data_IF_787684459043
#
_entry.id   IF_787684459043
#
_cell.length_a   1.000
_cell.length_b   1.000
_cell.length_c   1.000
_cell.angle_alpha   90.00
_cell.angle_beta   90.00
_cell.angle_gamma   90.00
#
_symmetry.space_group_name_H-M   'P 1'
#
loop_
_entity.id
_entity.type
_entity.pdbx_description
1 polymer ?
#
# COMPACT_ATOMS: atom_id res chain seq x y z
N UNK A 1 -42.67 69.40 -52.26
CA UNK A 1 -43.42 68.73 -51.38
C UNK A 1 -43.13 67.78 -51.34
N UNK A 2 -43.42 67.34 -49.67
CA UNK A 2 -42.69 65.82 -49.26
C UNK A 2 -42.93 64.18 -49.54
N UNK A 3 -41.78 64.20 -49.85
CA UNK A 3 -41.14 62.82 -48.74
C UNK A 3 -41.82 61.56 -49.29
N UNK A 4 -41.13 60.16 -48.67
CA UNK A 4 -40.00 59.47 -48.95
C UNK A 4 -39.87 57.77 -49.13
N UNK A 5 -38.49 57.61 -48.86
CA UNK A 5 -38.32 56.14 -48.26
C UNK A 5 -37.57 55.32 -49.58
N UNK A 6 -36.48 54.83 -49.59
CA UNK A 6 -35.41 54.19 -49.22
C UNK A 6 -36.02 52.29 -49.76
N UNK A 7 -35.47 51.53 -49.80
CA UNK A 7 -33.31 51.34 -49.42
C UNK A 7 -33.18 49.93 -49.93
N UNK A 8 -32.30 49.74 -51.39
CA UNK A 8 -31.70 48.61 -51.38
C UNK A 8 -30.98 48.64 -51.82
N UNK A 9 -29.81 48.11 -51.21
CA UNK A 9 -28.59 47.12 -51.50
C UNK A 9 -27.45 48.18 -52.10
N UNK A 10 -26.27 47.91 -51.17
CA UNK A 10 -25.02 47.89 -51.84
C UNK A 10 -23.82 47.72 -51.01
N UNK A 11 -22.74 46.55 -50.97
CA UNK A 11 -21.51 46.72 -51.00
C UNK A 11 -21.10 46.45 -49.61
N UNK A 12 -20.84 45.52 -49.43
CA UNK A 12 -19.15 44.49 -49.36
C UNK A 12 -17.97 45.60 -49.16
N UNK A 13 -17.46 45.87 -48.46
CA UNK A 13 -15.98 46.13 -48.37
C UNK A 13 -15.33 46.78 -46.43
N UNK A 14 -14.45 45.49 -46.91
CA UNK A 14 -12.82 45.51 -46.01
C UNK A 14 -13.07 46.07 -44.41
N UNK A 15 -13.16 45.40 -43.44
CA UNK A 15 -12.09 45.33 -42.04
C UNK A 15 -12.14 44.70 -41.63
N UNK A 16 -11.47 43.30 -41.75
CA UNK A 16 -10.75 42.18 -41.17
C UNK A 16 -9.69 42.86 -40.79
N UNK A 17 -9.59 43.52 -39.09
CA UNK A 17 -8.52 43.20 -38.06
C UNK A 17 -9.18 43.34 -36.62
N UNK A 18 -10.04 42.16 -36.41
CA UNK A 18 -9.85 41.81 -34.85
C UNK A 18 -9.16 40.84 -34.97
N UNK A 19 -8.13 40.38 -34.38
CA UNK A 19 -7.74 39.21 -33.94
C UNK A 19 -8.02 39.50 -32.89
N UNK A 20 -9.01 38.99 -32.04
CA UNK A 20 -9.08 37.99 -30.83
C UNK A 20 -8.16 36.66 -30.18
N UNK A 21 -6.89 37.81 -29.67
CA UNK A 21 -6.18 36.39 -29.33
C UNK A 21 -7.13 35.81 -27.96
N UNK A 22 -7.98 34.73 -28.36
CA UNK A 22 -8.42 33.58 -27.34
C UNK A 22 -6.83 33.26 -27.05
N UNK A 23 -6.85 33.67 -25.71
CA UNK A 23 -5.61 33.33 -24.90
C UNK A 23 -6.20 31.84 -24.61
N UNK A 24 -5.90 30.67 -25.54
CA UNK A 24 -6.27 29.16 -25.54
C UNK A 24 -5.47 29.11 -24.28
N UNK A 25 -5.19 29.65 -23.19
CA UNK A 25 -4.65 28.36 -22.06
C UNK A 25 -5.23 27.36 -22.35
N UNK A 26 -4.81 26.13 -22.83
CA UNK A 26 -5.17 25.21 -22.26
C UNK A 26 -5.43 24.68 -20.90
N UNK A 27 -6.16 24.23 -20.11
CA UNK A 27 -6.34 24.55 -18.96
C UNK A 27 -5.49 23.30 -18.50
N UNK A 28 -4.33 23.44 -18.19
CA UNK A 28 -3.08 22.13 -16.82
C UNK A 28 -4.76 21.69 -16.48
N UNK A 29 -4.22 20.78 -17.17
CA UNK A 29 -5.25 19.39 -16.44
C UNK A 29 -4.91 19.54 -15.03
N UNK A 30 -5.25 19.65 -13.53
CA UNK A 30 -4.84 19.75 -12.46
C UNK A 30 -5.47 18.50 -12.03
N UNK A 31 -4.54 17.08 -12.65
CA UNK A 31 -4.51 15.75 -12.52
C UNK A 31 -4.97 16.06 -10.77
N UNK A 32 -5.98 15.68 -10.18
CA UNK A 32 -5.77 15.56 -8.75
C UNK A 32 -5.22 13.82 -7.95
N UNK A 33 -3.91 14.93 -7.43
CA UNK A 33 -2.85 13.61 -7.31
C UNK A 33 -3.50 12.75 -6.05
N UNK A 34 -4.63 13.01 -5.64
CA UNK A 34 -4.71 12.49 -3.93
C UNK A 34 -6.04 11.44 -5.00
N UNK A 35 -6.82 11.09 -6.09
CA UNK A 35 -7.82 10.54 -6.47
C UNK A 35 -7.97 9.37 -5.65
N UNK A 36 -8.71 8.86 -5.21
CA UNK A 36 -8.88 7.09 -4.55
C UNK A 36 -7.80 7.43 -3.09
N UNK A 37 -7.49 8.19 -2.91
CA UNK A 37 -6.82 8.47 -1.46
C UNK A 37 -7.35 9.56 -0.23
N UNK A 38 -7.67 8.59 0.67
CA UNK A 38 -7.99 9.32 1.72
C UNK A 38 -6.66 9.59 3.13
N UNK A 39 -6.51 10.97 3.48
CA UNK A 39 -6.06 11.47 4.26
C UNK A 39 -6.19 10.12 5.50
N UNK A 40 -4.70 9.80 6.28
CA UNK A 40 -4.91 8.83 7.52
C UNK A 40 -4.89 10.26 8.47
N UNK A 41 -3.87 11.28 8.28
CA UNK A 41 -3.22 11.97 9.48
C UNK A 41 -1.87 12.93 8.71
N UNK A 42 -1.63 13.84 9.54
CA UNK A 42 -0.28 14.73 9.21
C UNK A 42 0.76 14.49 10.51
N UNK A 43 1.92 15.05 10.15
CA UNK A 43 3.00 14.54 11.30
C UNK A 43 3.78 15.90 10.75
N UNK A 44 3.99 16.59 12.08
CA UNK A 44 4.30 18.46 11.33
C UNK A 44 5.97 17.95 12.19
N UNK A 45 6.19 19.22 11.88
CA UNK A 45 7.93 19.62 12.35
C UNK A 45 7.60 21.18 12.23
N UNK A 46 8.64 22.23 12.86
CA UNK A 46 8.62 23.68 13.20
C UNK A 46 8.45 24.03 11.21
N UNK A 47 8.74 23.48 10.10
CA UNK A 47 9.06 23.91 8.91
C UNK A 47 8.02 23.53 7.81
N UNK A 48 7.63 22.08 7.94
CA UNK A 48 6.85 21.74 7.23
C UNK A 48 5.64 20.62 7.45
N UNK A 49 4.75 20.03 7.01
CA UNK A 49 3.57 19.18 7.59
C UNK A 49 3.85 18.13 6.28
N UNK A 50 4.14 17.01 6.97
CA UNK A 50 4.07 15.88 6.26
C UNK A 50 2.71 15.28 6.58
N UNK A 51 1.82 14.84 4.82
CA UNK A 51 0.34 14.36 5.07
C UNK A 51 0.78 13.15 4.59
N UNK A 52 -0.18 12.02 5.29
CA UNK A 52 0.02 11.03 5.35
C UNK A 52 -1.33 10.40 4.56
N UNK A 53 -1.20 9.21 3.70
CA UNK A 53 -2.32 8.81 2.82
C UNK A 53 -2.76 7.15 2.45
N UNK A 54 -3.95 6.70 2.42
CA UNK A 54 -4.07 5.44 2.17
C UNK A 54 -5.67 4.99 1.60
N UNK A 55 -5.93 4.37 0.68
CA UNK A 55 -7.34 4.28 0.16
C UNK A 55 -8.15 4.01 1.15
N UNK A 56 -7.90 3.69 2.29
CA UNK A 56 -9.14 3.61 3.42
C UNK A 56 -8.95 4.87 4.29
N UNK A 57 -8.13 5.33 4.23
CA UNK A 57 -7.78 6.50 4.89
C UNK A 57 -7.26 6.06 6.60
N UNK A 58 -6.93 4.88 6.94
CA UNK A 58 -6.41 4.49 7.85
C UNK A 58 -5.51 3.46 7.71
N UNK A 59 -5.25 3.07 8.83
CA UNK A 59 -3.50 1.83 9.22
C UNK A 59 -4.31 0.47 9.79
N UNK A 60 -3.38 -0.58 9.88
CA UNK A 60 -3.79 -1.87 10.31
C UNK A 60 -2.69 -2.51 10.43
N UNK A 61 -2.98 -3.43 11.73
CA UNK A 61 -1.83 -4.43 11.58
C UNK A 61 -1.91 -5.48 10.42
N UNK A 62 -1.05 -5.54 9.70
CA UNK A 62 -0.71 -5.80 8.37
C UNK A 62 0.18 -4.91 7.05
N UNK A 63 0.02 -5.64 6.24
CA UNK A 63 1.04 -4.93 5.31
C UNK A 63 -0.48 -3.49 4.98
N UNK A 64 0.42 -2.24 4.89
CA UNK A 64 -0.66 -0.90 4.68
C UNK A 64 0.49 -0.26 2.97
N UNK A 65 -0.22 0.21 2.00
CA UNK A 65 0.22 1.23 1.03
C UNK A 65 0.12 2.21 1.57
N UNK A 66 1.28 2.90 1.96
CA UNK A 66 0.95 4.52 2.12
C UNK A 66 1.51 5.19 1.26
N UNK A 67 0.51 6.44 0.51
CA UNK A 67 1.48 7.64 0.29
C UNK A 67 1.59 8.80 0.99
N UNK A 68 2.27 9.42 0.75
CA UNK A 68 3.17 11.02 1.15
C UNK A 68 2.84 11.81 0.78
N UNK A 69 2.80 13.27 1.11
CA UNK A 69 3.33 14.80 0.20
C UNK A 69 3.82 15.44 1.41
N UNK A 70 4.90 16.48 1.44
CA UNK A 70 5.29 17.53 2.70
C UNK A 70 4.83 18.47 1.88
N UNK A 71 4.51 19.41 2.90
CA UNK A 71 3.93 20.73 2.31
C UNK A 71 5.09 21.94 3.27
N UNK A 72 5.38 22.75 2.62
CA UNK A 72 6.26 23.84 3.75
C UNK A 72 4.78 24.89 4.07
N UNK A 73 5.45 24.80 5.55
CA UNK A 73 4.40 25.73 5.99
C UNK A 73 4.53 27.46 5.21
N UNK A 74 5.70 27.67 5.17
CA UNK A 74 6.14 29.46 4.48
C UNK A 74 5.46 30.08 3.47
N UNK A 75 5.58 29.00 2.24
CA UNK A 75 5.27 29.00 0.85
C UNK A 75 3.59 28.00 0.69
N UNK A 76 3.37 27.15 1.82
CA UNK A 76 2.17 26.94 1.76
C UNK A 76 2.05 25.99 0.68
N UNK A 77 2.88 25.66 -0.26
CA UNK A 77 3.52 25.07 -1.41
C UNK A 77 3.89 23.47 -0.91
N UNK A 78 3.49 22.64 -2.11
CA UNK A 78 4.40 21.17 -1.68
C UNK A 78 6.03 20.59 -2.08
N UNK A 79 6.33 20.05 -1.76
CA UNK A 79 7.71 19.85 -1.94
C UNK A 79 7.71 18.82 -3.15
N UNK A 80 8.30 18.92 -4.30
CA UNK A 80 8.12 18.34 -5.75
C UNK A 80 9.23 17.58 -5.60
N UNK A 81 10.27 18.42 -5.25
CA UNK A 81 11.96 17.43 -5.64
C UNK A 81 12.40 17.39 -4.32
N UNK A 82 11.97 15.97 -3.40
CA UNK A 82 12.20 15.21 -1.73
C UNK A 82 12.92 13.51 -1.79
N UNK A 83 13.52 13.81 -0.96
CA UNK A 83 14.31 12.46 -1.12
C UNK A 83 14.07 12.02 0.46
N UNK A 84 13.71 10.56 0.56
CA UNK A 84 12.59 10.43 1.94
C UNK A 84 13.17 8.90 2.34
N UNK A 85 13.11 8.84 4.02
CA UNK A 85 13.16 7.86 4.58
C UNK A 85 12.14 7.16 6.05
N UNK A 86 11.67 6.45 5.97
CA UNK A 86 10.79 6.71 7.14
C UNK A 86 11.36 5.42 8.16
N UNK A 87 11.28 5.22 8.97
CA UNK A 87 11.51 4.42 9.95
C UNK A 87 10.01 3.98 11.08
N UNK A 88 9.47 3.22 10.74
CA UNK A 88 8.46 2.60 11.97
C UNK A 88 9.08 1.92 12.86
N UNK A 89 8.52 2.45 14.16
CA UNK A 89 8.96 1.86 15.47
C UNK A 89 7.88 1.64 16.73
N UNK A 90 7.72 0.48 16.88
CA UNK A 90 6.92 -0.01 17.77
C UNK A 90 7.42 -0.04 19.15
N UNK A 91 6.43 1.12 20.19
CA UNK A 91 7.31 1.51 21.13
C UNK A 91 6.68 0.29 22.36
N UNK A 92 7.22 -0.98 23.24
CA UNK A 92 6.87 -2.03 23.91
C UNK A 92 6.70 -1.27 25.44
N UNK A 93 6.69 -1.74 26.59
CA UNK A 93 6.99 -1.15 28.04
C UNK A 93 8.58 -1.36 28.16
N UNK A 94 8.87 -2.28 27.72
CA UNK A 94 10.32 -2.75 28.15
C UNK A 94 11.46 -2.85 26.80
N UNK A 95 10.84 -2.27 25.48
CA UNK A 95 11.57 -2.98 24.25
C UNK A 95 11.23 -2.06 23.71
N UNK A 96 11.80 -2.26 22.00
CA UNK A 96 10.94 -1.55 20.99
C UNK A 96 11.70 -2.42 19.73
N UNK A 97 10.88 -2.43 18.64
CA UNK A 97 11.30 -3.32 17.09
C UNK A 97 10.85 -2.68 16.46
N UNK A 98 11.36 -2.62 14.80
CA UNK A 98 10.83 -2.24 14.21
C UNK A 98 10.05 -3.44 13.22
N UNK A 99 9.57 -3.28 12.70
CA UNK A 99 9.15 -3.78 11.04
C UNK A 99 9.16 -3.67 9.86
N UNK A 100 9.19 -4.48 8.71
CA UNK A 100 9.70 -4.76 7.08
C UNK A 100 9.00 -3.13 6.70
N UNK A 101 9.65 -2.68 6.06
CA UNK A 101 8.69 -1.38 5.10
C UNK A 101 9.78 -1.40 3.93
N UNK A 102 9.16 -0.61 2.93
CA UNK A 102 9.70 -0.20 1.86
C UNK A 102 10.65 1.18 1.41
N UNK A 103 11.78 0.97 0.69
CA UNK A 103 11.88 2.66 0.26
C UNK A 103 10.56 3.57 -0.28
N UNK A 104 10.67 4.76 0.08
CA UNK A 104 9.76 5.56 -0.42
C UNK A 104 10.71 6.31 -1.59
N UNK A 105 9.19 6.23 -2.57
CA UNK A 105 9.49 6.33 -4.36
C UNK A 105 8.36 7.58 -4.76
N UNK A 106 9.45 7.68 -5.79
CA UNK A 106 8.49 8.88 -7.00
C UNK A 106 7.19 8.60 -7.05
N UNK A 107 6.01 8.83 -7.40
CA UNK A 107 4.61 8.21 -7.59
C UNK A 107 4.67 8.39 -9.58
N UNK A 108 4.77 7.24 -10.12
CA UNK A 108 4.53 7.24 -10.96
C UNK A 108 3.50 8.66 -11.87
N UNK A 109 3.98 9.78 -12.97
CA UNK A 109 2.79 10.34 -13.08
C UNK A 109 2.42 11.68 -12.09
N UNK A 110 2.54 11.40 -10.87
CA UNK A 110 2.79 12.52 -10.15
C UNK A 110 3.66 13.27 -9.58
N UNK A 111 3.34 14.22 -9.16
CA UNK A 111 4.78 15.73 -9.16
C UNK A 111 5.07 15.34 -7.35
N UNK A 112 4.29 15.29 -6.62
CA UNK A 112 4.25 15.74 -5.14
C UNK A 112 4.14 14.65 -4.48
N UNK A 113 2.91 13.21 -5.04
CA UNK A 113 2.82 12.18 -4.43
C UNK A 113 4.14 11.61 -4.53
N UNK A 114 4.65 10.46 -3.47
CA UNK A 114 5.72 9.85 -2.98
C UNK A 114 4.79 8.60 -2.49
N UNK A 115 5.25 7.09 -2.94
CA UNK A 115 4.56 5.66 -2.15
C UNK A 115 5.41 5.18 -1.81
N UNK A 116 5.11 4.11 -0.90
CA UNK A 116 5.47 3.06 -0.28
C UNK A 116 4.88 2.10 0.67
N UNK A 117 5.11 1.12 1.42
CA UNK A 117 4.45 0.68 2.08
C UNK A 117 5.07 0.14 3.64
N UNK A 118 4.71 0.07 4.55
CA UNK A 118 4.99 -0.81 6.29
C UNK A 118 3.85 -1.80 6.63
N UNK A 119 4.46 -3.02 6.88
CA UNK A 119 3.84 -4.18 7.19
C UNK A 119 4.58 -3.91 8.96
N UNK A 120 3.07 -3.86 9.62
CA UNK A 120 3.23 -3.81 11.29
C UNK A 120 2.76 -4.98 11.25
N UNK A 121 3.86 -6.06 12.37
CA UNK A 121 3.50 -6.97 12.46
C UNK A 121 2.58 -7.29 14.12
N UNK A 122 2.45 -6.08 14.80
CA UNK A 122 1.64 -5.82 15.79
C UNK A 122 0.77 -4.72 15.78
N UNK A 123 -0.51 -4.74 16.59
CA UNK A 123 -1.35 -3.88 16.66
C UNK A 123 -1.10 -3.04 18.23
N UNK A 124 -1.43 -1.29 17.64
CA UNK A 124 -1.45 -0.75 19.30
C UNK A 124 -1.94 -1.72 20.33
N UNK A 125 -1.59 -0.93 21.48
CA UNK A 125 -3.11 -1.09 22.62
C UNK A 125 -2.68 0.28 23.83
N UNK A 126 -3.20 -0.01 24.60
CA UNK A 126 -3.06 1.31 25.59
C UNK A 126 -1.65 1.60 25.88
N UNK A 127 -0.83 0.87 25.72
CA UNK A 127 0.87 0.98 26.58
C UNK A 127 1.74 0.60 25.15
N UNK A 128 1.08 0.27 24.40
CA UNK A 128 2.48 0.00 23.29
C UNK A 128 1.55 0.76 21.84
N UNK A 129 2.89 1.35 21.00
CA UNK A 129 2.22 1.90 20.08
C UNK A 129 2.96 2.07 19.12
N UNK A 130 2.83 2.39 18.16
CA UNK A 130 3.66 2.86 17.01
C UNK A 130 3.93 4.25 16.57
N UNK A 131 5.30 4.34 16.40
CA UNK A 131 5.70 5.90 16.07
C UNK A 131 6.27 5.90 14.38
N UNK A 132 6.40 6.48 14.22
CA UNK A 132 6.68 6.76 12.81
C UNK A 132 8.00 7.78 12.11
N UNK A 133 9.09 7.74 12.35
CA UNK A 133 10.11 9.15 11.79
C UNK A 133 10.15 8.95 10.46
N UNK A 134 10.14 9.89 10.20
CA UNK A 134 10.02 10.26 8.28
C UNK A 134 11.41 11.76 8.33
N UNK A 135 12.31 10.88 7.91
CA UNK A 135 13.25 11.68 7.29
C UNK A 135 13.44 12.40 5.94
N UNK A 136 13.66 14.00 5.25
CA UNK A 136 13.85 14.09 4.17
C UNK A 136 14.85 14.94 4.10
N UNK A 137 15.21 14.61 2.97
CA UNK A 137 15.75 15.97 2.33
C UNK A 137 15.42 17.22 1.38
N UNK A 138 15.47 18.16 1.05
CA UNK A 138 14.94 19.19 0.51
C UNK A 138 16.39 20.25 -0.06
N UNK A 139 16.97 20.08 -0.96
CA UNK A 139 18.41 21.16 -1.56
C UNK A 139 19.22 20.89 -0.86
N UNK A 140 19.39 19.30 -0.19
CA UNK A 140 20.20 19.45 0.83
C UNK A 140 20.42 19.60 1.75
N UNK A 141 19.28 20.62 2.37
CA UNK A 141 19.00 20.49 3.93
C UNK A 141 18.21 19.43 4.12
N UNK A 142 18.77 18.56 5.50
CA UNK A 142 18.15 17.97 6.24
C UNK A 142 17.07 18.10 7.25
N UNK A 143 15.64 17.59 7.14
CA UNK A 143 14.27 17.70 8.01
C UNK A 143 14.04 16.42 8.87
N UNK A 144 13.50 16.31 9.60
CA UNK A 144 12.67 15.43 10.56
C UNK A 144 11.42 15.33 11.03
N UNK A 145 10.68 14.79 10.47
CA UNK A 145 9.12 14.79 11.42
C UNK A 145 8.90 12.91 11.88
N UNK A 146 8.50 13.38 13.33
CA UNK A 146 8.02 11.76 13.77
C UNK A 146 6.82 12.18 15.02
N UNK A 147 5.72 11.60 14.50
CA UNK A 147 4.69 11.02 15.74
C UNK A 147 4.55 9.45 16.08
N UNK A 148 3.57 9.54 16.67
CA UNK A 148 2.90 8.60 17.01
C UNK A 148 1.91 8.22 16.04
N UNK A 149 1.63 6.94 15.80
CA UNK A 149 0.46 6.35 14.62
C UNK A 149 -0.85 5.27 14.61
N UNK A 150 -1.38 5.77 14.70
CA UNK A 150 -2.69 4.44 15.34
C UNK A 150 -2.42 3.45 14.17
N UNK A 151 -2.21 1.86 14.76
CA UNK A 151 -2.16 0.89 14.06
C UNK A 151 -3.15 -0.14 14.71
N UNK A 152 -4.61 -0.21 14.64
CA UNK A 152 -5.40 -1.42 15.45
C UNK A 152 -5.30 -2.65 14.72
N UNK A 153 -5.21 -3.58 15.22
CA UNK A 153 -5.75 -4.60 15.26
C UNK A 153 -6.62 -5.13 13.90
N UNK A 154 -6.35 -5.97 12.80
CA UNK A 154 -7.01 -6.02 11.68
C UNK A 154 -7.85 -6.55 12.13
N UNK A 155 -9.20 -7.17 11.03
CA UNK A 155 -10.41 -8.08 12.08
C UNK A 155 -10.24 -9.64 11.63
N UNK A 156 -9.19 -9.69 10.24
CA UNK A 156 -8.28 -10.83 9.94
C UNK A 156 -7.21 -10.58 10.17
N UNK A 157 -6.99 -11.93 10.43
CA UNK A 157 -5.32 -12.80 10.52
C UNK A 157 -4.46 -11.94 9.06
N UNK A 158 -4.16 -11.36 8.56
CA UNK A 158 -3.42 -10.48 7.11
C UNK A 158 -2.02 -10.68 7.76
N UNK A 159 -1.20 -10.78 8.20
CA UNK A 159 -0.04 -11.50 8.74
C UNK A 159 -0.04 -12.62 10.17
N UNK A 160 1.16 -13.28 9.22
CA UNK A 160 1.76 -14.20 9.80
C UNK A 160 3.40 -13.91 10.44
N UNK A 161 3.69 -14.48 12.02
CA UNK A 161 5.19 -14.39 12.16
C UNK A 161 5.22 -15.35 12.92
N UNK A 162 6.99 -16.22 12.97
CA UNK A 162 7.44 -17.63 13.01
C UNK A 162 8.47 -18.01 13.37
N UNK A 163 8.95 -18.69 13.66
CA UNK A 163 10.26 -19.73 13.52
C UNK A 163 10.11 -20.66 12.98
N UNK A 164 10.98 -20.69 11.91
CA UNK A 164 11.51 -21.86 10.88
C UNK A 164 11.75 -22.84 11.61
N UNK A 165 11.87 -24.10 10.58
CA UNK A 165 12.56 -25.26 11.49
C UNK A 165 14.30 -25.27 11.07
N UNK A 166 14.39 -24.21 11.13
CA UNK A 166 15.64 -23.90 10.34
C UNK A 166 16.43 -22.40 11.81
N UNK A 167 15.34 -22.21 12.72
CA UNK A 167 16.01 -21.56 14.08
C UNK A 167 15.69 -19.77 13.18
N UNK A 168 14.99 -19.52 12.21
CA UNK A 168 15.21 -18.05 11.68
C UNK A 168 14.22 -17.73 11.28
N UNK A 169 13.46 -16.64 12.20
CA UNK A 169 12.01 -15.65 12.23
C UNK A 169 11.94 -15.33 10.83
N UNK A 170 10.13 -15.26 10.66
CA UNK A 170 10.10 -15.19 9.39
C UNK A 170 8.63 -14.87 9.63
N UNK A 171 8.53 -13.74 8.56
CA UNK A 171 7.22 -12.57 8.66
C UNK A 171 6.56 -12.86 7.19
N UNK A 172 5.14 -13.28 7.57
CA UNK A 172 4.46 -13.29 5.65
C UNK A 172 3.37 -12.28 5.79
N UNK A 173 2.98 -11.65 5.03
CA UNK A 173 1.43 -10.65 4.92
C UNK A 173 1.39 -10.66 3.62
N UNK A 174 0.08 -10.50 3.99
CA UNK A 174 -0.72 -10.61 2.60
C UNK A 174 -1.35 -9.55 2.23
N UNK A 175 -1.20 -9.22 1.00
CA UNK A 175 -0.50 -8.07 0.48
C UNK A 175 -2.25 -7.83 -0.74
N UNK A 176 -2.04 -8.62 -1.93
CA UNK A 176 -3.77 -8.92 -2.38
C UNK A 176 -4.47 -10.50 -2.10
N UNK A 177 -5.40 -10.11 -2.20
CA UNK A 177 -6.33 -9.49 -2.65
C UNK A 177 -6.64 -8.20 -1.77
N UNK A 178 -6.62 -7.13 -1.88
CA UNK A 178 -7.60 -6.58 -1.05
C UNK A 178 -9.18 -6.29 -1.08
N UNK A 179 -9.45 -6.49 -2.47
CA UNK A 179 -11.28 -6.63 -2.63
C UNK A 179 -11.69 -8.11 -2.80
N UNK A 180 -11.40 -9.22 -2.39
CA UNK A 180 -11.33 -10.86 -2.86
C UNK A 180 -12.99 -10.63 -3.43
N UNK A 181 -13.04 -11.45 -4.21
CA UNK A 181 -14.31 -12.12 -4.96
C UNK A 181 -14.34 -13.30 -5.27
N UNK A 182 -16.04 -13.79 -5.80
CA UNK A 182 -15.98 -15.51 -6.14
C UNK A 182 -15.52 -15.90 -7.86
N UNK A 183 -14.25 -16.18 -7.37
CA UNK A 183 -12.97 -15.75 -8.67
C UNK A 183 -12.10 -16.75 -8.51
N UNK A 184 -10.79 -16.54 -9.22
CA UNK A 184 -9.88 -16.76 -8.91
C UNK A 184 -9.23 -15.23 -9.13
N UNK A 185 -8.78 -14.94 -8.12
CA UNK A 185 -8.21 -14.14 -7.40
C UNK A 185 -6.53 -13.60 -7.62
N UNK A 186 -5.50 -12.85 -8.24
CA UNK A 186 -4.16 -12.05 -7.76
C UNK A 186 -4.26 -12.40 -6.30
N UNK A 187 -2.97 -12.75 -6.19
CA UNK A 187 -2.80 -13.25 -4.48
C UNK A 187 -1.17 -12.75 -4.73
N UNK A 188 -1.14 -11.75 -4.16
CA UNK A 188 0.61 -11.23 -3.42
C UNK A 188 0.91 -11.57 -1.80
N UNK A 189 2.20 -11.95 -1.83
CA UNK A 189 2.26 -12.29 -0.30
C UNK A 189 3.78 -11.29 -0.30
N UNK A 190 3.92 -10.90 0.60
CA UNK A 190 5.46 -9.87 1.01
C UNK A 190 5.82 -11.15 1.86
N UNK A 191 6.99 -11.86 1.88
CA UNK A 191 7.94 -12.51 2.74
C UNK A 191 9.12 -12.35 3.60
N UNK A 192 9.50 -11.92 4.61
CA UNK A 192 10.56 -11.04 5.14
C UNK A 192 10.66 -12.10 6.45
N UNK A 193 12.29 -11.84 6.35
CA UNK A 193 13.63 -12.47 7.22
C UNK A 193 13.30 -11.22 8.45
N UNK A 194 13.39 -11.79 9.72
CA UNK A 194 13.97 -10.92 10.74
C UNK A 194 15.20 -11.05 10.90
N UNK A 195 16.15 -10.39 10.06
CA UNK A 195 17.61 -9.89 10.93
C UNK A 195 18.02 -9.87 12.68
N UNK A 196 16.70 -8.93 13.07
CA UNK A 196 17.40 -8.35 13.99
C UNK A 196 15.75 -7.83 14.38
N UNK A 197 15.51 -7.40 15.73
CA UNK A 197 14.21 -6.66 16.22
C UNK A 197 14.42 -5.20 15.40
N UNK A 198 15.11 -4.66 14.55
CA UNK A 198 15.30 -3.67 13.89
C UNK A 198 15.90 -3.42 12.50
N UNK A 199 15.80 -5.20 12.03
CA UNK A 199 16.61 -5.31 10.27
C UNK A 199 15.51 -6.30 9.97
N UNK A 200 14.87 -6.07 8.92
CA UNK A 200 14.13 -6.68 8.22
C UNK A 200 14.51 -6.93 6.50
N UNK A 201 14.82 -8.10 6.10
CA UNK A 201 15.02 -8.29 4.72
C UNK A 201 14.09 -9.09 3.78
N UNK A 202 13.76 -8.95 2.52
CA UNK A 202 12.96 -9.86 1.80
C UNK A 202 13.74 -11.37 1.70
N UNK A 203 12.82 -12.01 1.55
CA UNK A 203 13.59 -13.59 1.36
C UNK A 203 13.20 -13.54 0.03
N UNK A 204 14.21 -14.15 -0.46
CA UNK A 204 14.70 -14.52 -2.22
C UNK A 204 14.45 -15.93 -2.16
N UNK A 205 13.86 -16.32 -3.34
CA UNK A 205 13.81 -17.53 -3.82
C UNK A 205 13.40 -18.68 -2.86
N UNK A 206 12.51 -18.44 -2.44
CA UNK A 206 11.32 -19.82 -1.71
C UNK A 206 10.74 -19.91 -2.29
N UNK A 207 9.06 -20.84 -1.88
CA UNK A 207 8.09 -21.06 -2.41
C UNK A 207 7.15 -20.90 -1.38
N UNK A 208 6.16 -20.38 -1.56
CA UNK A 208 4.63 -20.01 -0.22
C UNK A 208 3.35 -20.76 -1.00
N UNK A 209 3.49 -22.28 -0.18
CA UNK A 209 2.16 -23.02 -0.92
C UNK A 209 1.03 -22.30 -0.24
N UNK A 210 -0.22 -22.65 -0.66
CA UNK A 210 -1.47 -22.60 -0.59
C UNK A 210 -2.44 -23.44 -0.26
N UNK A 211 -3.24 -23.57 0.62
CA UNK A 211 -5.17 -24.77 0.60
C UNK A 211 -5.60 -23.66 1.38
N UNK A 212 -6.77 -23.08 0.65
CA UNK A 212 -7.70 -22.31 0.87
C UNK A 212 -8.82 -23.05 1.47
N UNK A 213 -9.10 -22.91 2.28
CA UNK A 213 -10.53 -23.92 3.22
C UNK A 213 -11.73 -22.76 3.99
N UNK A 214 -12.85 -23.02 3.86
CA UNK A 214 -13.88 -22.76 5.00
C UNK A 214 -14.35 -23.42 6.27
N UNK A 215 -13.66 -23.56 6.81
CA UNK A 215 -14.16 -24.04 8.37
C UNK A 215 -15.32 -24.24 8.53
N UNK A 216 -16.22 -23.27 8.10
CA UNK A 216 -17.63 -23.54 8.54
C UNK A 216 -18.32 -24.19 7.78
N UNK A 217 -17.62 -25.00 6.70
CA UNK A 217 -18.49 -25.87 5.39
C UNK A 217 -17.33 -27.01 5.45
N UNK A 218 -17.52 -27.47 6.81
CA UNK A 218 -16.37 -29.17 6.50
C UNK A 218 -15.23 -28.99 6.00
N UNK A 219 -14.57 -27.98 6.25
CA UNK A 219 -13.47 -27.46 5.84
C UNK A 219 -13.51 -27.44 4.24
N UNK A 220 -14.02 -27.32 3.26
CA UNK A 220 -14.61 -26.95 2.19
C UNK A 220 -13.15 -26.40 1.44
N UNK A 221 -12.67 -26.72 0.46
CA UNK A 221 -11.65 -26.32 -0.45
C UNK A 221 -11.89 -25.97 -1.84
N UNK A 222 -10.93 -25.09 -2.12
CA UNK A 222 -11.02 -24.71 -3.44
C UNK A 222 -10.18 -24.99 -4.59
N UNK A 223 -11.00 -25.43 -5.66
CA UNK A 223 -9.68 -25.97 -7.11
C UNK A 223 -8.66 -24.46 -8.03
N UNK A 224 -8.15 -24.75 -8.43
CA UNK A 224 -7.18 -24.12 -9.64
C UNK A 224 -6.74 -22.77 -8.84
N UNK A 225 -5.81 -23.36 -7.38
CA UNK A 225 -5.25 -22.37 -6.65
C UNK A 225 -3.97 -22.71 -7.39
N UNK A 226 -3.08 -21.52 -7.06
CA UNK A 226 -1.40 -21.65 -7.74
C UNK A 226 -0.20 -21.13 -6.73
N UNK A 227 0.09 -22.00 -6.07
CA UNK A 227 1.35 -21.52 -4.79
C UNK A 227 2.23 -20.54 -5.40
N UNK A 228 2.58 -19.43 -4.87
CA UNK A 228 3.27 -18.30 -4.69
C UNK A 228 4.76 -18.86 -5.18
N UNK A 229 5.03 -17.45 -6.28
CA UNK A 229 6.34 -17.74 -6.47
C UNK A 229 7.06 -16.17 -6.50
N UNK A 230 7.98 -15.84 -6.10
CA UNK A 230 8.84 -14.86 -5.93
C UNK A 230 8.86 -14.44 -7.46
N UNK A 231 8.52 -12.98 -7.51
CA UNK A 231 8.90 -12.29 -8.75
C UNK A 231 10.43 -11.96 -8.77
N UNK A 232 11.14 -11.99 -9.76
CA UNK A 232 12.14 -11.23 -10.17
C UNK A 232 11.99 -9.23 -10.04
N UNK A 233 10.66 -8.85 -10.46
CA UNK A 233 10.58 -7.36 -10.57
C UNK A 233 10.60 -6.44 -9.41
N UNK A 234 9.61 -7.20 -8.25
CA UNK A 234 9.42 -6.71 -7.31
C UNK A 234 9.54 -7.11 -6.24
N UNK A 235 9.98 -8.39 -5.98
CA UNK A 235 10.87 -9.41 -5.07
C UNK A 235 9.52 -9.86 -4.44
N UNK A 236 8.62 -9.69 -4.21
CA UNK A 236 7.22 -10.29 -3.72
C UNK A 236 6.69 -11.46 -4.50
N UNK A 237 5.98 -12.22 -3.50
CA UNK A 237 5.64 -13.31 -4.27
C UNK A 237 4.01 -13.63 -5.08
N UNK A 238 4.03 -14.15 -5.97
CA UNK A 238 2.67 -14.06 -7.01
C UNK A 238 2.61 -15.44 -6.64
N UNK A 239 0.97 -15.40 -7.07
CA UNK A 239 0.46 -16.79 -7.26
C UNK A 239 -1.23 -16.50 -7.32
N UNK A 240 -2.03 -17.38 -7.18
CA UNK A 240 -3.52 -17.24 -7.33
C UNK A 240 -4.75 -18.09 -6.47
N UNK A 241 -5.47 -17.25 -5.79
CA UNK A 241 -6.51 -17.47 -4.67
C UNK A 241 -7.48 -17.99 -5.13
N UNK A 242 -8.34 -19.20 -5.47
CA UNK A 242 -9.05 -19.31 -6.25
C UNK A 242 -10.62 -19.41 -4.97
N UNK A 243 -11.61 -18.35 -5.23
CA UNK A 243 -12.87 -18.51 -4.31
C UNK A 243 -14.13 -18.93 -4.62
N UNK A 244 -14.70 -19.88 -4.37
CA UNK A 244 -15.65 -20.26 -5.16
C UNK A 244 -16.94 -19.82 -4.29
N UNK A 245 -16.86 -19.75 -3.52
CA UNK A 245 -18.06 -18.62 -2.92
C UNK A 245 -17.67 -17.81 -1.59
N UNK A 246 -18.66 -16.48 -1.68
CA UNK A 246 -19.00 -15.88 -0.66
C UNK A 246 -18.93 -16.63 1.10
N UNK A 247 -18.23 -15.38 2.37
CA UNK A 247 -17.54 -16.04 3.54
C UNK A 247 -16.25 -15.72 3.96
N UNK A 248 -16.54 -16.94 4.96
CA UNK A 248 -14.87 -17.10 5.76
C UNK A 248 -13.95 -17.88 5.53
N UNK A 249 -12.60 -17.71 4.90
CA UNK A 249 -11.72 -18.56 4.03
C UNK A 249 -10.10 -18.16 5.21
N UNK A 250 -10.11 -19.62 5.30
CA UNK A 250 -8.39 -19.45 5.63
C UNK A 250 -7.83 -20.10 4.60
N UNK A 251 -6.62 -19.48 4.20
CA UNK A 251 -5.54 -19.59 3.73
C UNK A 251 -4.21 -19.99 4.11
N UNK A 252 -4.85 -21.62 4.17
CA UNK A 252 -3.25 -22.53 4.98
C UNK A 252 -2.47 -22.47 4.24
N UNK A 253 -1.11 -21.99 4.87
CA UNK A 253 0.39 -21.73 4.19
C UNK A 253 1.43 -23.14 4.38
N UNK A 254 1.86 -23.18 3.65
CA UNK A 254 3.74 -23.48 3.77
C UNK A 254 4.49 -23.14 3.53
N UNK A 255 5.42 -22.51 4.20
CA UNK A 255 7.16 -21.90 3.79
C UNK A 255 7.59 -22.66 3.65
N UNK A 256 8.52 -22.56 1.95
CA UNK A 256 9.52 -23.58 1.78
C UNK A 256 10.31 -23.28 1.03
N UNK A 257 12.12 -23.31 1.84
CA UNK A 257 13.41 -23.16 1.34
C UNK A 257 13.37 -23.59 0.15
N UNK A 258 14.55 -23.10 -0.81
CA UNK A 258 14.83 -23.34 -1.82
C UNK A 258 15.24 -24.71 -2.49
N UNK A 259 15.60 -25.37 -1.34
CA UNK A 259 15.83 -26.79 -1.50
C UNK A 259 14.33 -27.96 -1.16
N UNK A 260 13.10 -26.83 -1.31
CA UNK A 260 11.87 -27.06 -1.20
C UNK A 260 11.28 -27.91 0.27
N UNK A 261 12.02 -27.77 1.36
CA UNK A 261 12.24 -28.33 2.62
C UNK A 261 11.30 -27.11 3.12
N UNK A 262 9.97 -27.99 4.18
CA UNK A 262 8.86 -26.79 4.72
C UNK A 262 10.17 -26.88 5.86
N UNK A 263 9.59 -25.31 6.09
CA UNK A 263 10.36 -24.46 7.19
C UNK A 263 9.11 -24.31 7.99
N UNK A 264 8.11 -24.15 7.85
CA UNK A 264 7.29 -24.06 8.83
C UNK A 264 5.46 -24.57 7.93
N UNK A 265 4.53 -24.69 8.63
CA UNK A 265 3.12 -24.91 7.93
C UNK A 265 3.03 -26.54 7.20
N UNK A 266 1.54 -27.03 7.62
CA UNK A 266 1.12 -28.19 7.58
C UNK A 266 0.29 -28.64 5.99
N UNK A 267 0.63 -29.74 5.15
CA UNK A 267 -0.49 -29.84 4.42
C UNK A 267 -1.43 -29.99 5.12
N UNK A 268 -2.62 -30.07 4.29
CA UNK A 268 -4.35 -30.00 4.87
C UNK A 268 -4.60 -31.26 4.90
N UNK A 269 -5.06 -32.12 5.61
CA UNK A 269 -5.52 -33.70 5.53
C UNK A 269 -7.02 -33.39 6.36
N UNK A 270 -7.69 -34.42 6.37
CA UNK A 270 -8.80 -34.44 7.38
C UNK A 270 -8.14 -34.82 8.95
N UNK A 271 -7.36 -35.20 9.07
CA UNK A 271 -6.58 -34.81 10.46
C UNK A 271 -5.91 -33.91 11.08
N UNK A 272 -5.59 -33.02 9.67
CA UNK A 272 -4.84 -31.25 10.06
C UNK A 272 -5.83 -30.26 9.20
N UNK A 273 -6.41 -29.66 9.64
CA UNK A 273 -7.66 -29.26 9.37
C UNK A 273 -7.26 -27.58 8.68
N UNK A 274 -6.08 -27.62 9.26
CA UNK A 274 -5.65 -25.89 9.71
C UNK A 274 -3.98 -26.14 9.70
N UNK A 275 -3.45 -25.51 9.03
CA UNK A 275 -1.79 -25.11 9.42
C UNK A 275 -1.77 -24.11 10.33
N UNK A 276 -0.97 -24.40 10.75
CA UNK A 276 0.15 -23.44 12.22
C UNK A 276 0.30 -21.39 11.53
N UNK A 277 0.60 -21.57 10.18
CA UNK A 277 0.80 -20.50 9.38
C UNK A 277 -1.05 -20.50 8.42
N UNK A 278 -1.55 -19.63 8.47
CA UNK A 278 -2.27 -18.79 7.66
C UNK A 278 -3.02 -17.39 7.29
N UNK A 279 -3.19 -17.06 6.70
CA UNK A 279 -3.90 -15.65 6.33
C UNK A 279 -5.77 -15.87 6.34
N UNK A 280 -6.49 -14.68 6.88
CA UNK A 280 -7.94 -14.91 7.10
C UNK A 280 -8.38 -13.72 6.07
N UNK A 281 -9.15 -14.23 5.53
CA UNK A 281 -10.18 -13.59 4.22
C UNK A 281 -11.71 -13.63 4.65
N UNK A 282 -12.66 -12.82 3.95
CA UNK A 282 -13.80 -12.63 4.59
C UNK A 282 -14.62 -11.51 3.66
N UNK A 283 -15.66 -12.10 2.76
CA UNK A 283 -16.37 -11.38 1.90
C UNK A 283 -17.24 -11.63 1.51
#
# INVERSE_FOLDING_TARGET
MKFPLKNTIAVIAMALAFSSCSNDENPTIVTNELEGLNKIQEITNDTHIVELYSPTGTLQQGHNAISLRIKNKTTNEYEKNVAIAWAPLMQMTTMSHACPFSAVTKTTGKETLRNGYIVFQMAENTMEHWTLTINYTINGAAYTANNQISVPASTKKRVTTFTGTDGTKYLLALIEPTNPKVATNEMTVGVFKMQSMMVFSVVDDFKVKIDPRMPSMGNHGSPNNVDLAQSVSDKLYHGKLSLTMTGYWKINLQLLNTANEVLKGEAITDAVPTSSIYFEVEF
#
